data_IF_082765777910
#
_entry.id   IF_082765777910
#
_cell.length_a   1.000
_cell.length_b   1.000
_cell.length_c   1.000
_cell.angle_alpha   90.00
_cell.angle_beta   90.00
_cell.angle_gamma   90.00
#
_symmetry.space_group_name_H-M   'P 1'
#
loop_
_entity.id
_entity.type
_entity.pdbx_description
1 polymer ?
#
# COMPACT_ATOMS: atom_id res chain seq x y z
N UNK A 1 2.59 31.06 -7.96
CA UNK A 1 0.96 31.13 -7.37
C UNK A 1 1.05 32.19 -6.56
N UNK A 2 1.81 32.90 -5.57
CA UNK A 2 1.53 34.06 -4.84
C UNK A 2 0.98 34.41 -3.79
N UNK A 3 0.03 35.58 -4.02
CA UNK A 3 -1.18 35.68 -2.81
C UNK A 3 -2.21 34.98 -3.42
N UNK A 4 -2.58 34.50 -4.86
CA UNK A 4 -3.34 33.57 -5.26
C UNK A 4 -3.45 32.09 -4.59
N UNK A 5 -2.46 31.62 -4.16
CA UNK A 5 -2.13 29.98 -4.19
C UNK A 5 -2.73 30.03 -2.39
N UNK A 6 -3.35 30.34 -1.82
CA UNK A 6 -4.51 30.12 -0.78
C UNK A 6 -6.36 30.44 -1.50
N UNK A 7 -6.29 31.07 -2.52
CA UNK A 7 -7.73 31.04 -3.30
C UNK A 7 -7.79 29.46 -4.08
N UNK A 8 -6.67 29.61 -4.48
CA UNK A 8 -6.68 27.98 -5.10
C UNK A 8 -6.53 26.85 -4.64
N UNK A 9 -6.12 26.60 -3.30
CA UNK A 9 -5.51 25.53 -2.42
C UNK A 9 -5.35 25.65 -1.37
N UNK A 10 -6.90 26.26 -0.61
CA UNK A 10 -7.11 26.28 0.77
C UNK A 10 -6.73 25.52 1.66
N UNK A 11 -6.89 23.86 1.79
CA UNK A 11 -6.49 23.14 2.36
C UNK A 11 -4.89 23.10 2.53
N UNK A 12 -4.21 23.58 1.15
CA UNK A 12 -2.74 23.22 1.35
C UNK A 12 -2.28 24.26 1.95
N UNK A 13 -2.74 25.54 2.09
CA UNK A 13 -2.62 27.17 2.37
C UNK A 13 -2.49 26.59 4.14
N UNK A 14 -3.55 25.89 4.52
CA UNK A 14 -3.68 26.30 5.79
C UNK A 14 -2.95 25.23 6.17
N UNK A 15 -2.26 23.87 5.89
CA UNK A 15 -1.31 23.08 6.28
C UNK A 15 0.35 23.54 6.39
N UNK A 16 0.12 24.43 5.59
CA UNK A 16 1.42 25.22 4.75
C UNK A 16 1.79 26.32 6.60
N UNK A 17 0.70 27.41 6.49
CA UNK A 17 0.73 28.25 7.98
C UNK A 17 0.60 27.14 9.26
N UNK A 18 -0.02 26.31 9.26
CA UNK A 18 -0.21 25.72 10.84
C UNK A 18 1.21 25.23 11.13
N UNK A 19 2.20 25.07 9.94
CA UNK A 19 3.55 24.72 9.61
C UNK A 19 4.52 25.49 9.90
N UNK A 20 4.08 27.08 10.17
CA UNK A 20 4.92 28.18 10.26
C UNK A 20 5.56 28.61 8.57
N UNK A 21 4.97 28.26 7.21
CA UNK A 21 5.20 28.90 5.80
C UNK A 21 4.19 29.68 5.38
N UNK A 22 4.34 30.75 5.14
CA UNK A 22 3.11 31.82 4.01
C UNK A 22 3.48 30.75 2.60
N UNK A 23 2.94 30.23 2.30
CA UNK A 23 3.19 29.65 0.75
C UNK A 23 2.93 29.94 -0.45
N UNK A 24 2.55 31.71 -0.27
CA UNK A 24 2.70 32.46 -1.07
C UNK A 24 3.53 33.56 -1.35
N UNK A 25 4.97 33.43 -0.22
CA UNK A 25 6.06 34.06 -0.32
C UNK A 25 7.15 33.10 -0.15
N UNK A 26 7.16 31.91 0.67
CA UNK A 26 8.12 30.86 1.28
C UNK A 26 8.18 29.87 0.51
N UNK A 27 9.43 29.09 0.28
CA UNK A 27 9.08 27.81 -0.40
C UNK A 27 8.86 27.16 0.67
N UNK A 28 8.01 25.72 0.01
CA UNK A 28 7.16 24.26 0.54
C UNK A 28 8.74 23.42 0.36
N UNK A 29 9.31 22.90 1.39
CA UNK A 29 9.94 21.87 1.55
C UNK A 29 9.13 20.49 1.43
N UNK A 30 9.39 20.04 0.26
CA UNK A 30 8.90 18.82 -0.18
C UNK A 30 10.14 17.97 -0.20
N UNK A 31 9.85 16.28 -0.84
CA UNK A 31 10.36 15.20 -0.40
C UNK A 31 9.61 14.21 -1.34
N UNK A 32 9.89 13.06 -2.18
CA UNK A 32 9.36 11.99 -2.50
C UNK A 32 9.54 11.10 -1.59
N UNK A 33 7.79 10.28 -1.41
CA UNK A 33 7.43 9.47 -0.88
C UNK A 33 6.58 8.55 -0.91
N UNK A 34 6.75 7.01 -0.86
CA UNK A 34 5.73 6.27 -1.30
C UNK A 34 4.42 6.42 -1.17
N UNK A 35 4.13 6.05 -2.04
CA UNK A 35 2.56 5.90 -2.45
C UNK A 35 1.36 5.59 -2.89
N UNK A 36 2.30 4.38 -3.42
CA UNK A 36 1.51 3.29 -4.14
C UNK A 36 1.78 2.03 -4.25
N UNK A 37 0.93 0.61 -3.93
CA UNK A 37 1.88 -0.25 -4.10
C UNK A 37 1.27 -0.83 -5.69
N UNK A 38 1.92 -1.28 -6.45
CA UNK A 38 1.40 -2.19 -7.82
C UNK A 38 1.41 -3.70 -7.34
N UNK A 39 2.88 -4.14 -6.64
CA UNK A 39 2.43 -5.26 -5.96
C UNK A 39 1.31 -5.91 -4.73
N UNK A 40 1.01 -7.26 -4.53
CA UNK A 40 0.03 -7.05 -3.56
C UNK A 40 -0.54 -9.06 -3.62
N UNK A 41 -1.57 -9.07 -3.16
CA UNK A 41 -1.81 -10.85 -3.46
C UNK A 41 -2.08 -11.29 -5.33
N UNK A 42 -0.97 -11.98 -5.58
CA UNK A 42 -1.82 -12.44 -6.62
C UNK A 42 -3.39 -13.11 -7.42
N UNK A 43 -3.17 -12.41 -8.35
CA UNK A 43 -5.01 -12.91 -8.76
C UNK A 43 -4.97 -13.39 -10.02
N UNK A 44 -6.11 -13.98 -10.44
CA UNK A 44 -6.30 -14.56 -11.42
C UNK A 44 -7.22 -13.44 -12.31
N UNK A 45 -7.22 -13.41 -13.81
CA UNK A 45 -8.25 -12.31 -13.96
C UNK A 45 -9.71 -12.75 -13.49
N UNK A 46 -10.08 -13.02 -12.35
CA UNK A 46 -11.42 -13.25 -12.01
C UNK A 46 -11.08 -12.94 -10.68
N UNK A 47 -10.02 -12.46 -10.32
CA UNK A 47 -9.05 -11.90 -8.39
C UNK A 47 -9.30 -12.78 -7.92
N UNK A 48 -9.23 -14.45 -7.97
CA UNK A 48 -8.97 -15.43 -7.27
C UNK A 48 -7.61 -15.50 -6.92
N UNK A 49 -6.88 -15.59 -5.71
CA UNK A 49 -6.15 -16.00 -5.36
C UNK A 49 -5.59 -17.70 -5.57
N UNK A 50 -4.19 -17.82 -5.30
CA UNK A 50 -3.88 -19.70 -5.41
C UNK A 50 -4.47 -19.98 -4.08
N UNK A 51 -5.35 -19.18 -3.19
CA UNK A 51 -5.91 -20.10 -1.53
C UNK A 51 -7.19 -19.99 -2.01
N UNK A 52 -7.60 -21.37 -2.44
CA UNK A 52 -9.60 -21.38 -2.57
C UNK A 52 -10.11 -20.62 -1.13
N UNK A 53 -10.89 -20.05 -2.31
CA UNK A 53 -11.83 -19.32 -1.03
C UNK A 53 -11.48 -17.64 -0.90
N UNK A 54 -10.00 -17.52 -1.25
CA UNK A 54 -9.32 -16.19 -1.48
C UNK A 54 -9.64 -15.26 -2.11
N UNK A 55 -10.30 -14.63 -2.22
CA UNK A 55 -10.59 -12.99 -3.55
C UNK A 55 -9.54 -12.01 -3.47
N UNK A 56 -9.02 -10.97 -3.72
CA UNK A 56 -8.55 -9.52 -3.48
C UNK A 56 -8.78 -9.01 -5.08
N UNK A 57 -8.91 -7.20 -4.72
CA UNK A 57 -9.32 -6.24 -5.58
C UNK A 57 -8.97 -5.01 -5.40
N UNK A 58 -8.65 -4.16 -5.75
CA UNK A 58 -7.80 -3.06 -5.67
C UNK A 58 -6.73 -2.97 -5.44
N UNK A 59 -5.99 -1.87 -4.33
CA UNK A 59 -4.76 -1.95 -4.51
C UNK A 59 -3.96 -2.91 -3.47
N UNK A 60 -4.69 -3.84 -2.75
CA UNK A 60 -4.17 -5.20 -1.89
C UNK A 60 -4.08 -6.18 -3.58
N UNK A 61 -4.68 -6.21 -3.97
CA UNK A 61 -4.40 -7.49 -5.24
C UNK A 61 -3.30 -6.56 -6.39
N UNK A 62 -1.77 -7.62 -7.10
CA UNK A 62 -1.61 -7.43 -7.81
C UNK A 62 -2.02 -8.56 -9.18
N UNK A 63 -3.48 -7.02 -9.56
CA UNK A 63 -4.12 -7.68 -10.92
C UNK A 63 -3.40 -7.73 -12.55
N UNK A 64 -1.99 -7.97 -12.39
CA UNK A 64 -1.67 -7.50 -13.52
C UNK A 64 -1.48 -6.00 -14.43
N UNK A 65 -2.10 -5.14 -13.86
CA UNK A 65 -3.29 -4.25 -14.95
C UNK A 65 -2.06 -3.18 -14.89
N UNK A 66 -1.12 -2.80 -13.57
CA UNK A 66 -0.29 -1.81 -13.71
C UNK A 66 1.59 -2.04 -13.75
N UNK A 67 1.40 -3.43 -14.22
CA UNK A 67 2.82 -3.92 -14.48
C UNK A 67 3.66 -3.39 -13.67
N UNK A 68 5.06 -2.93 -13.71
CA UNK A 68 6.08 -2.13 -12.94
C UNK A 68 5.85 -0.50 -12.96
N UNK A 69 4.93 0.09 -13.25
CA UNK A 69 4.74 1.02 -13.12
C UNK A 69 3.61 1.77 -13.25
N UNK A 70 2.53 2.23 -12.45
CA UNK A 70 1.50 2.62 -12.16
C UNK A 70 1.15 4.12 -13.32
N UNK A 71 -0.04 4.08 -13.91
CA UNK A 71 -0.20 5.22 -14.07
C UNK A 71 -1.39 5.87 -13.70
N UNK A 72 -0.90 7.26 -13.52
CA UNK A 72 -1.82 8.43 -12.79
C UNK A 72 -3.21 8.49 -12.85
N UNK A 73 -3.86 8.54 -11.35
CA UNK A 73 -5.11 8.77 -12.06
C UNK A 73 -6.14 7.31 -11.91
N UNK A 74 -5.63 6.18 -12.40
CA UNK A 74 -6.19 5.10 -12.32
C UNK A 74 -6.76 4.10 -11.02
N UNK A 75 -6.10 4.53 -9.61
CA UNK A 75 -6.56 3.96 -8.55
C UNK A 75 -7.79 3.43 -8.23
N UNK A 76 -8.33 4.58 -8.14
CA UNK A 76 -9.97 4.87 -7.56
C UNK A 76 -10.83 3.40 -8.68
N UNK A 77 -10.32 4.22 -10.27
CA UNK A 77 -11.35 3.61 -11.06
C UNK A 77 -10.78 1.75 -11.28
N UNK A 78 -9.58 1.23 -10.86
CA UNK A 78 -9.10 -0.03 -10.79
C UNK A 78 -10.08 -0.85 -9.68
N UNK A 79 -10.55 0.24 -8.33
CA UNK A 79 -10.45 -0.28 -7.11
C UNK A 79 -12.28 -0.58 -7.75
N UNK A 80 -13.04 0.18 -8.56
CA UNK A 80 -14.08 0.13 -8.81
C UNK A 80 -14.69 -1.03 -9.90
N UNK A 81 -13.51 -1.14 -11.02
CA UNK A 81 -13.72 -2.29 -11.66
C UNK A 81 -13.81 -3.35 -11.51
N UNK A 82 -12.93 -3.81 -10.70
CA UNK A 82 -11.68 -4.70 -10.02
C UNK A 82 -12.96 -4.95 -9.33
N UNK A 83 -13.46 -4.36 -8.33
CA UNK A 83 -14.71 -4.84 -7.26
C UNK A 83 -15.80 -5.73 -8.03
N UNK A 84 -16.03 -5.29 -8.92
CA UNK A 84 -17.43 -5.36 -10.06
C UNK A 84 -17.06 -6.96 -9.89
N UNK A 85 -16.07 -7.08 -11.49
CA UNK A 85 -15.82 -8.58 -11.72
C UNK A 85 -15.15 -9.65 -10.47
N UNK A 86 -14.90 -8.80 -9.40
CA UNK A 86 -14.36 -10.01 -8.21
C UNK A 86 -16.28 -10.63 -7.66
N UNK A 87 -16.55 -9.06 -7.28
CA UNK A 87 -18.18 -9.56 -6.78
C UNK A 87 -18.62 -10.67 -7.49
N UNK A 88 -18.48 -10.33 -8.92
CA UNK A 88 -19.17 -11.53 -9.77
C UNK A 88 -18.91 -13.22 -9.57
N UNK A 89 -17.09 -12.81 -9.30
CA UNK A 89 -16.66 -14.50 -9.76
C UNK A 89 -16.78 -15.40 -8.00
N UNK A 90 -16.97 -14.12 -7.32
CA UNK A 90 -17.09 -14.45 -5.41
C UNK A 90 -19.06 -15.27 -5.76
N UNK A 91 -19.74 -14.46 -6.43
CA UNK A 91 -21.41 -14.63 -6.26
C UNK A 91 -21.93 -16.54 -7.19
N UNK A 92 -20.92 -16.12 -8.09
CA UNK A 92 -20.84 -17.22 -9.16
C UNK A 92 -20.31 -18.48 -8.79
N UNK A 93 -19.82 -18.63 -7.16
CA UNK A 93 -18.95 -19.78 -6.58
C UNK A 93 -19.80 -20.33 -5.41
N UNK A 94 -20.11 -21.69 -6.01
CA UNK A 94 -20.67 -22.32 -5.24
C UNK A 94 -19.93 -22.99 -4.00
N UNK A 95 -19.96 -23.19 -2.81
CA UNK A 95 -18.97 -22.78 -1.61
C UNK A 95 -19.35 -24.35 -1.20
N UNK A 96 -19.01 -25.57 -1.61
CA UNK A 96 -18.98 -26.82 -1.09
C UNK A 96 -18.57 -27.10 0.40
N UNK A 97 -17.71 -26.51 0.81
CA UNK A 97 -17.03 -26.75 1.80
C UNK A 97 -17.75 -25.50 2.99
N UNK A 98 -17.56 -26.47 4.32
CA UNK A 98 -18.21 -24.90 5.11
C UNK A 98 -16.93 -24.47 6.05
N UNK A 99 -16.90 -23.18 5.95
CA UNK A 99 -15.57 -22.49 6.69
C UNK A 99 -15.41 -22.90 8.08
N UNK A 100 -14.52 -23.37 8.48
CA UNK A 100 -13.94 -23.63 9.92
C UNK A 100 -14.16 -22.87 10.44
N UNK A 101 -15.06 -22.39 11.55
CA UNK A 101 -14.99 -20.92 12.45
C UNK A 101 -13.66 -21.38 13.27
N UNK A 102 -12.70 -20.11 12.46
CA UNK A 102 -11.35 -20.09 13.76
C UNK A 102 -11.44 -18.82 14.75
N UNK A 103 -11.06 -19.36 15.47
CA UNK A 103 -11.17 -18.09 16.15
C UNK A 103 -10.31 -16.84 15.81
N UNK A 104 -11.16 -15.35 15.77
CA UNK A 104 -10.94 -14.57 15.35
C UNK A 104 -9.63 -13.63 16.48
N UNK A 105 -8.39 -14.12 15.67
CA UNK A 105 -7.24 -13.58 16.04
C UNK A 105 -6.75 -12.26 15.67
N UNK A 106 -6.68 -11.55 16.25
CA UNK A 106 -6.75 -9.95 15.28
C UNK A 106 -4.88 -9.68 15.92
N UNK A 107 -4.15 -10.07 15.20
CA UNK A 107 -2.39 -9.32 15.88
C UNK A 107 -2.78 -7.77 16.55
N UNK A 108 -1.86 -7.34 16.74
CA UNK A 108 -1.69 -6.66 17.27
C UNK A 108 -1.10 -5.39 16.47
N UNK A 109 -1.47 -4.47 16.20
CA UNK A 109 -1.29 -3.56 14.94
C UNK A 109 0.74 -3.24 14.92
N UNK A 110 1.14 -3.57 14.00
CA UNK A 110 2.56 -3.91 13.94
C UNK A 110 3.12 -2.90 13.93
N UNK A 111 4.30 -2.52 14.94
CA UNK A 111 5.21 -1.31 15.25
C UNK A 111 5.96 -0.99 13.72
N UNK A 112 5.59 -0.37 12.44
CA UNK A 112 6.69 0.18 11.63
C UNK A 112 7.66 0.86 11.89
N UNK A 113 7.77 1.49 13.11
CA UNK A 113 8.73 2.64 13.44
C UNK A 113 10.38 1.97 13.41
N UNK A 114 10.78 0.73 13.71
CA UNK A 114 11.80 0.06 12.94
C UNK A 114 12.14 0.02 11.89
N UNK A 115 11.33 -0.56 11.20
CA UNK A 115 11.23 -1.21 9.78
C UNK A 115 11.44 0.21 9.21
N UNK A 116 10.84 1.07 8.98
CA UNK A 116 10.83 2.02 8.37
C UNK A 116 12.01 3.33 7.82
N UNK A 117 13.18 3.13 8.64
CA UNK A 117 13.89 3.71 8.35
C UNK A 117 15.11 2.68 7.60
N UNK A 118 15.02 1.32 7.92
CA UNK A 118 15.46 0.57 6.82
C UNK A 118 15.07 0.48 5.44
N UNK A 119 13.90 0.70 5.35
CA UNK A 119 13.28 0.61 3.62
C UNK A 119 13.69 1.57 3.31
N UNK A 120 13.37 2.84 3.88
CA UNK A 120 13.52 4.65 3.14
C UNK A 120 14.60 4.15 2.79
N UNK A 121 15.70 3.57 3.43
CA UNK A 121 16.81 4.20 3.29
C UNK A 121 17.38 3.42 1.99
N UNK A 122 17.00 1.98 2.07
CA UNK A 122 17.44 1.02 0.89
C UNK A 122 16.89 0.85 -0.19
N UNK A 123 15.15 1.02 0.04
CA UNK A 123 14.33 0.53 -0.97
C UNK A 123 13.28 1.76 -1.59
N UNK A 124 14.08 2.95 -1.73
CA UNK A 124 13.72 4.25 -2.27
C UNK A 124 14.16 4.41 -3.72
N UNK A 125 14.02 5.12 -4.28
CA UNK A 125 13.76 5.63 -5.45
C UNK A 125 15.44 5.26 -6.24
N UNK A 126 16.10 4.76 -5.81
CA UNK A 126 17.54 4.76 -6.52
C UNK A 126 17.75 4.06 -5.52
N UNK A 127 17.99 2.23 -5.64
CA UNK A 127 18.42 1.02 -4.98
C UNK A 127 19.95 0.24 -5.31
N UNK A 128 20.83 -0.05 -4.73
CA UNK A 128 22.02 -0.39 -4.99
C UNK A 128 21.77 -2.02 -4.13
N UNK A 129 22.43 -2.93 -4.96
CA UNK A 129 22.51 -4.45 -4.76
C UNK A 129 22.88 -4.93 -3.42
N UNK A 130 24.13 -4.62 -2.93
CA UNK A 130 24.65 -4.02 -1.85
C UNK A 130 23.54 -3.69 -0.41
N UNK A 131 23.01 -2.56 -0.72
CA UNK A 131 22.21 -1.81 0.22
C UNK A 131 21.03 -2.52 0.67
N UNK A 132 20.33 -3.10 -0.60
CA UNK A 132 19.11 -4.36 -0.47
C UNK A 132 19.71 -5.63 0.24
N UNK A 133 20.68 -5.93 0.36
CA UNK A 133 20.92 -7.35 0.47
C UNK A 133 21.22 -7.19 1.85
N UNK A 134 22.15 -6.03 2.78
CA UNK A 134 22.05 -5.62 3.57
C UNK A 134 20.68 -5.00 4.60
N UNK A 135 19.55 -4.20 3.68
CA UNK A 135 18.32 -4.32 4.55
C UNK A 135 17.96 -5.34 4.27
N UNK A 136 17.96 -6.57 3.63
CA UNK A 136 17.48 -8.03 3.53
C UNK A 136 17.59 -8.37 5.00
N UNK A 137 19.57 -8.68 4.78
CA UNK A 137 20.03 -9.37 6.23
C UNK A 137 19.49 -8.36 7.69
N UNK A 138 18.85 -7.64 7.77
CA UNK A 138 18.25 -6.75 8.92
C UNK A 138 17.12 -6.78 9.35
N UNK A 139 16.41 -6.83 8.27
CA UNK A 139 15.00 -7.40 8.12
C UNK A 139 14.39 -8.53 8.42
N UNK A 140 15.31 -9.42 8.32
CA UNK A 140 14.93 -11.01 8.66
C UNK A 140 14.95 -11.36 9.79
N UNK A 141 15.45 -11.29 10.52
CA UNK A 141 15.48 -11.51 12.21
C UNK A 141 13.98 -10.69 12.40
N UNK A 142 13.89 -9.66 11.65
CA UNK A 142 12.26 -9.06 12.55
C UNK A 142 11.33 -9.53 12.23
N UNK A 143 11.19 -10.41 10.48
CA UNK A 143 10.23 -10.94 10.07
C UNK A 143 10.05 -12.27 10.81
N UNK A 144 10.87 -12.83 11.30
CA UNK A 144 10.98 -14.13 11.72
C UNK A 144 10.18 -14.17 13.11
N UNK A 145 11.10 -13.01 14.01
CA UNK A 145 11.11 -12.54 15.71
C UNK A 145 9.26 -12.35 15.56
N UNK A 146 8.75 -11.46 14.70
CA UNK A 146 7.43 -11.06 14.73
C UNK A 146 6.44 -12.19 14.57
N UNK A 147 5.92 -12.91 15.82
CA UNK A 147 5.13 -13.99 16.13
C UNK A 147 4.73 -14.80 15.14
N UNK A 148 5.57 -15.58 15.07
CA UNK A 148 4.93 -17.04 14.89
C UNK A 148 3.78 -17.16 15.93
N UNK A 149 2.41 -17.51 15.48
CA UNK A 149 1.59 -17.82 16.30
C UNK A 149 1.32 -18.16 17.79
N UNK A 150 0.78 -17.73 18.93
CA UNK A 150 1.00 -18.39 20.68
C UNK A 150 1.07 -17.24 21.19
N UNK A 151 0.46 -16.61 21.86
CA UNK A 151 0.37 -16.24 22.83
C UNK A 151 -0.85 -16.30 23.64
#
# INVERSE_FOLDING_TARGET
LGPRFGKRFPGIAELCRSAGIDPATDLIPVRPAAHYHMGGVAVDSAGRSSIEGLWACGEVACTGLHGANRLASNSLTEAAVTASWVAESVAGTSYTRRPRRCSTFVPPRPDASVVRPIVSAALGIIRDGEAMREAVATLLPIAANSVAASG
#
